data_IF_590353306025
#
_entry.id   IF_590353306025
#
_cell.length_a   1.000
_cell.length_b   1.000
_cell.length_c   1.000
_cell.angle_alpha   90.00
_cell.angle_beta   90.00
_cell.angle_gamma   90.00
#
_symmetry.space_group_name_H-M   'P 1'
#
loop_
_entity.id
_entity.type
_entity.pdbx_description
1 polymer ?
#
# COMPACT_ATOMS: atom_id res chain seq x y z
N UNK A 1 6.15 -42.41 -2.70
CA UNK A 1 6.32 -41.35 -1.79
C UNK A 1 5.47 -40.13 -2.17
N UNK A 2 4.45 -40.14 -1.42
CA UNK A 2 3.76 -38.24 -1.58
C UNK A 2 4.54 -37.65 -0.68
N UNK A 3 4.18 -36.26 -1.30
CA UNK A 3 4.86 -35.12 -0.98
C UNK A 3 3.90 -34.81 0.39
N UNK A 4 4.71 -34.21 1.58
CA UNK A 4 4.26 -33.70 2.66
C UNK A 4 3.68 -32.44 3.20
N UNK A 5 2.94 -31.64 1.90
CA UNK A 5 2.51 -30.81 1.88
C UNK A 5 0.97 -30.23 0.97
N UNK A 6 0.45 -31.33 1.08
CA UNK A 6 -1.00 -31.51 -0.13
C UNK A 6 -2.03 -31.68 1.25
N UNK A 7 -1.84 -30.58 2.86
CA UNK A 7 -3.23 -30.50 3.39
C UNK A 7 -4.73 -30.14 2.78
N UNK A 8 -5.25 -31.35 2.43
CA UNK A 8 -6.19 -31.08 2.10
C UNK A 8 -7.18 -30.65 3.37
N UNK A 9 -7.61 -29.32 3.39
CA UNK A 9 -8.53 -28.63 4.28
C UNK A 9 -9.93 -29.46 4.17
N UNK A 10 -10.16 -30.08 5.06
CA UNK A 10 -11.78 -31.10 5.06
C UNK A 10 -13.14 -30.00 4.05
N UNK A 11 -13.70 -30.57 3.59
CA UNK A 11 -15.03 -29.69 3.56
C UNK A 11 -15.72 -29.72 4.37
N UNK A 12 -15.69 -28.31 4.75
CA UNK A 12 -16.20 -27.58 5.72
C UNK A 12 -16.08 -26.89 6.97
N UNK A 13 -14.27 -26.67 6.78
CA UNK A 13 -13.99 -25.43 7.41
C UNK A 13 -13.78 -24.65 6.74
N UNK A 14 -14.30 -23.62 5.71
CA UNK A 14 -13.94 -22.67 5.10
C UNK A 14 -14.02 -21.37 6.10
N UNK A 15 -13.19 -21.20 6.76
CA UNK A 15 -13.44 -19.90 7.85
C UNK A 15 -14.05 -18.47 6.71
N UNK A 16 -15.06 -18.10 7.03
CA UNK A 16 -15.42 -16.61 6.42
C UNK A 16 -14.60 -16.15 6.60
N UNK A 17 -13.88 -15.46 6.15
CA UNK A 17 -13.29 -14.11 6.14
C UNK A 17 -13.91 -13.01 5.69
N UNK A 18 -14.86 -11.94 6.55
CA UNK A 18 -15.32 -10.87 6.16
C UNK A 18 -14.29 -9.81 4.72
N UNK A 19 -15.00 -9.89 3.98
CA UNK A 19 -14.70 -8.97 3.18
C UNK A 19 -13.54 -8.02 3.37
N UNK A 20 -12.67 -7.35 2.99
CA UNK A 20 -11.59 -6.19 2.99
C UNK A 20 -12.79 -4.97 2.57
N UNK A 21 -13.10 -3.86 2.84
CA UNK A 21 -13.57 -2.89 2.02
C UNK A 21 -13.10 -1.28 2.13
N UNK A 22 -12.28 -1.17 3.04
CA UNK A 22 -11.58 0.26 3.59
C UNK A 22 -10.11 0.07 3.76
N UNK A 23 -9.73 0.68 4.32
CA UNK A 23 -8.17 0.46 4.65
C UNK A 23 -7.95 0.44 6.19
N UNK A 24 -7.32 -0.12 6.68
CA UNK A 24 -6.86 -0.98 8.18
C UNK A 24 -6.75 0.03 8.89
N UNK A 25 -7.67 0.37 10.62
CA UNK A 25 -7.74 1.29 11.04
C UNK A 25 -6.50 2.01 11.73
N UNK A 26 -5.22 1.75 11.34
CA UNK A 26 -4.45 1.68 12.02
C UNK A 26 -3.36 2.70 10.51
N UNK A 27 -3.56 2.03 9.86
CA UNK A 27 -3.31 2.59 8.77
C UNK A 27 -3.61 3.78 8.13
N UNK A 28 -4.93 3.67 8.22
CA UNK A 28 -5.57 5.22 8.46
C UNK A 28 -5.61 6.49 8.69
N UNK A 29 -5.17 6.47 10.56
CA UNK A 29 -4.86 6.95 11.87
C UNK A 29 -3.15 7.65 10.72
N UNK A 30 -2.47 6.79 10.79
CA UNK A 30 -1.39 7.22 10.28
C UNK A 30 -1.08 7.57 8.89
N UNK A 31 -2.41 7.54 7.67
CA UNK A 31 -2.46 8.10 6.81
C UNK A 31 -2.62 9.89 6.85
N UNK A 32 -3.42 10.06 7.99
CA UNK A 32 -4.17 11.30 8.82
C UNK A 32 -2.76 12.36 9.38
N UNK A 33 -1.96 11.05 10.17
CA UNK A 33 -0.80 11.56 10.82
C UNK A 33 0.21 12.23 9.68
N UNK A 34 0.45 11.66 8.64
CA UNK A 34 1.61 12.11 7.72
C UNK A 34 1.38 13.18 6.84
N UNK A 35 0.11 13.09 6.61
CA UNK A 35 -0.76 14.41 6.23
C UNK A 35 -0.44 15.68 6.44
N UNK A 36 -0.65 15.59 8.29
CA UNK A 36 -0.42 16.46 9.09
C UNK A 36 0.17 17.09 9.44
N UNK A 37 1.80 16.45 9.62
CA UNK A 37 2.99 16.25 9.98
C UNK A 37 3.39 16.84 8.76
N UNK A 38 3.54 16.59 7.02
CA UNK A 38 3.64 17.06 6.10
C UNK A 38 3.30 18.58 5.55
N UNK A 39 1.74 18.55 6.02
CA UNK A 39 1.33 20.02 6.23
C UNK A 39 2.00 21.31 6.86
N UNK A 40 2.20 20.74 8.23
CA UNK A 40 3.45 21.58 9.31
C UNK A 40 4.34 21.67 8.42
N UNK A 41 5.04 20.81 7.74
CA UNK A 41 6.42 21.31 7.10
C UNK A 41 6.16 22.52 5.51
N UNK A 42 5.07 22.59 5.21
CA UNK A 42 4.55 23.82 4.35
C UNK A 42 4.35 22.51 2.92
N UNK A 43 4.40 21.10 3.06
CA UNK A 43 3.87 20.14 2.10
C UNK A 43 2.77 19.96 2.03
N UNK A 44 1.68 20.02 1.03
CA UNK A 44 0.81 19.16 0.59
C UNK A 44 0.47 18.35 0.06
N UNK A 45 0.50 16.81 0.36
CA UNK A 45 0.21 15.86 0.94
C UNK A 45 -1.31 15.75 -0.34
N UNK A 46 -1.40 14.79 -0.67
CA UNK A 46 -2.94 14.24 -1.61
C UNK A 46 -2.71 12.40 -1.41
N UNK A 47 -4.16 11.72 -0.84
CA UNK A 47 -3.88 10.32 -0.92
C UNK A 47 -4.63 10.33 -2.65
N UNK A 48 -3.70 9.63 -3.33
CA UNK A 48 -4.17 9.68 -4.80
C UNK A 48 -5.23 7.33 -4.57
N UNK A 49 -4.57 6.99 -3.92
CA UNK A 49 -5.23 5.30 -3.90
C UNK A 49 -5.20 4.84 -2.79
N UNK A 50 -6.09 3.94 -2.08
CA UNK A 50 -6.46 3.43 -0.97
C UNK A 50 -6.61 2.16 -1.00
N UNK A 51 -7.98 1.50 -0.23
CA UNK A 51 -7.92 0.05 -0.28
C UNK A 51 -8.57 0.26 -1.99
N UNK A 52 -8.60 -0.73 -2.67
CA UNK A 52 -8.68 -1.55 -4.03
C UNK A 52 -9.44 -2.60 -3.95
N UNK A 53 -10.24 -2.83 -4.32
CA UNK A 53 -10.71 -4.15 -4.55
C UNK A 53 -9.99 -5.02 -5.39
N UNK A 54 -10.05 -6.45 -5.27
CA UNK A 54 -8.90 -7.32 -6.15
C UNK A 54 -9.43 -7.42 -7.52
N UNK A 55 -11.18 -6.87 -7.77
CA UNK A 55 -12.04 -6.53 -9.30
C UNK A 55 -11.31 -5.31 -9.61
N UNK A 56 -10.92 -4.82 -8.87
CA UNK A 56 -10.65 -3.37 -9.52
C UNK A 56 -8.86 -3.20 -9.97
N UNK A 57 -7.98 -3.87 -9.02
CA UNK A 57 -7.02 -4.50 -9.35
C UNK A 57 -6.63 -5.21 -10.75
N UNK A 58 -7.54 -6.14 -11.15
CA UNK A 58 -7.75 -6.97 -12.23
C UNK A 58 -7.82 -6.16 -12.85
N UNK A 59 -8.60 -5.01 -13.01
CA UNK A 59 -8.56 -4.23 -14.17
C UNK A 59 -7.43 -3.18 -14.80
N UNK A 60 -6.44 -2.75 -13.23
CA UNK A 60 -5.52 -2.42 -13.76
C UNK A 60 -4.58 -3.12 -14.03
N UNK A 61 -4.41 -4.09 -14.28
CA UNK A 61 -3.99 -5.37 -14.30
C UNK A 61 -3.69 -5.57 -16.17
N UNK A 62 -4.85 -5.46 -16.61
CA UNK A 62 -4.72 -5.79 -17.79
C UNK A 62 -4.56 -4.13 -18.78
N UNK A 63 -4.00 -3.28 -18.18
CA UNK A 63 -3.63 -2.01 -18.80
C UNK A 63 -2.66 -2.31 -19.28
N UNK A 64 -2.33 -1.83 -20.05
CA UNK A 64 -0.73 -2.34 -21.23
C UNK A 64 -0.64 -3.22 -21.42
N UNK A 65 -1.20 -4.39 -21.68
CA UNK A 65 -0.87 -5.81 -21.79
C UNK A 65 -1.80 -5.98 -23.09
N UNK A 66 -2.84 -5.45 -23.47
CA UNK A 66 -3.66 -5.84 -25.18
C UNK A 66 -3.40 -4.83 -25.57
N UNK A 67 -2.74 -4.58 -26.26
CA UNK A 67 -2.79 -3.36 -26.90
C UNK A 67 -2.57 -2.31 -27.41
N UNK A 68 -1.31 -1.81 -26.42
CA UNK A 68 -0.20 -0.59 -26.28
C UNK A 68 -0.94 -0.06 -25.04
N UNK A 69 -0.11 0.98 -24.56
CA UNK A 69 0.42 1.84 -23.13
C UNK A 69 1.30 1.25 -22.56
N UNK A 70 1.80 2.08 -21.01
CA UNK A 70 2.05 1.48 -19.77
C UNK A 70 1.63 0.48 -19.14
N UNK A 71 2.56 -0.44 -18.78
CA UNK A 71 2.28 -1.61 -17.53
C UNK A 71 2.19 -0.43 -16.53
N UNK A 72 0.79 -0.14 -15.66
CA UNK A 72 0.94 -0.07 -14.60
C UNK A 72 0.98 -0.43 -13.40
N UNK A 73 1.10 -1.89 -13.52
CA UNK A 73 1.35 -2.68 -12.04
C UNK A 73 1.07 -3.78 -12.64
N UNK A 74 2.01 -4.80 -12.04
CA UNK A 74 2.23 -6.26 -12.14
C UNK A 74 1.57 -6.84 -10.99
N UNK A 75 0.49 -6.74 -10.16
CA UNK A 75 0.18 -7.39 -9.29
C UNK A 75 -0.88 -7.52 -9.96
N UNK A 76 -1.83 -9.17 -9.62
CA UNK A 76 -3.49 -9.28 -9.91
C UNK A 76 -4.32 -8.90 -8.89
N UNK A 77 -5.47 -8.89 -8.92
CA UNK A 77 -6.43 -8.83 -7.79
C UNK A 77 -6.11 -9.99 -7.07
N UNK A 78 -6.04 -9.35 -5.63
CA UNK A 78 -5.31 -10.12 -3.92
C UNK A 78 -3.67 -10.49 -4.56
N UNK A 79 -2.67 -10.06 -5.21
CA UNK A 79 -1.91 -9.49 -4.99
C UNK A 79 -1.26 -8.34 -4.31
N UNK A 80 -2.14 -7.54 -4.53
CA UNK A 80 -1.84 -5.65 -3.74
C UNK A 80 -1.87 -5.68 -2.21
N UNK A 81 -1.20 -5.22 -1.18
CA UNK A 81 -1.39 -4.76 -0.51
C UNK A 81 -2.68 -3.56 -0.26
N UNK A 82 -3.17 -3.15 -1.31
CA UNK A 82 -4.59 -2.31 -1.57
C UNK A 82 -5.39 -3.26 -1.52
N UNK A 83 -5.31 -4.20 -1.70
CA UNK A 83 -6.69 -5.00 -2.03
C UNK A 83 -7.27 -6.16 -0.80
N UNK A 84 -5.98 -5.28 0.59
CA UNK A 84 -6.37 -5.48 2.14
C UNK A 84 -6.50 -4.15 2.76
N UNK A 85 -6.44 -3.15 2.20
CA UNK A 85 -6.42 -2.04 2.46
C UNK A 85 -5.11 -1.52 3.78
N UNK A 86 -4.02 -2.07 2.99
CA UNK A 86 -2.31 -1.98 3.91
C UNK A 86 -1.50 -1.39 2.97
N UNK A 87 -2.55 -0.54 2.23
CA UNK A 87 -1.12 0.37 1.24
C UNK A 87 -1.76 1.99 1.22
N UNK A 88 -1.28 2.65 0.62
CA UNK A 88 -1.91 3.72 0.32
C UNK A 88 -0.64 4.02 -1.27
N UNK A 89 -1.66 5.11 -1.93
CA UNK A 89 -0.78 6.12 -2.66
C UNK A 89 -0.80 7.23 -2.45
N UNK A 90 0.17 8.15 -2.56
CA UNK A 90 0.40 9.74 -2.49
C UNK A 90 0.75 10.44 -3.51
N UNK A 91 0.81 11.64 -3.28
CA UNK A 91 1.35 12.38 -4.61
C UNK A 91 1.03 14.12 -4.33
N UNK A 92 2.33 14.85 -4.58
CA UNK A 92 1.90 16.22 -3.76
C UNK A 92 1.08 17.03 -4.56
N UNK A 93 0.51 18.16 -3.90
CA UNK A 93 -0.07 19.73 -4.67
C UNK A 93 1.08 20.45 -4.55
N UNK A 94 1.43 21.43 -5.63
CA UNK A 94 2.21 22.59 -6.39
C UNK A 94 1.57 23.57 -5.84
N UNK A 95 2.09 24.66 -5.90
CA UNK A 95 1.57 26.04 -5.68
C UNK A 95 0.52 26.53 -6.09
N UNK A 96 0.20 25.82 -7.27
CA UNK A 96 -1.59 26.12 -8.24
C UNK A 96 -2.37 25.51 -7.97
N UNK A 97 -1.93 24.39 -7.01
CA UNK A 97 -3.01 23.27 -6.51
C UNK A 97 -2.93 21.96 -7.24
N UNK A 98 -2.12 22.03 -8.60
CA UNK A 98 -1.98 20.95 -9.30
C UNK A 98 -1.49 19.94 -8.59
N UNK A 99 -2.49 18.55 -8.85
CA UNK A 99 -1.26 17.10 -8.34
C UNK A 99 -0.38 17.03 -9.66
N UNK A 100 0.91 16.80 -8.86
CA UNK A 100 2.68 16.51 -9.52
C UNK A 100 3.04 15.00 -8.83
N UNK A 101 3.47 14.58 -9.77
CA UNK A 101 4.39 13.28 -9.28
C UNK A 101 5.65 13.44 -9.51
N UNK A 102 6.66 14.50 -9.02
CA UNK A 102 7.69 15.25 -9.00
C UNK A 102 8.51 14.98 -7.99
N UNK A 103 9.38 13.71 -7.79
CA UNK A 103 10.45 13.43 -6.93
C UNK A 103 11.23 14.70 -6.53
N UNK A 104 11.69 15.81 -7.25
CA UNK A 104 12.28 16.97 -7.03
C UNK A 104 11.64 18.40 -6.52
N UNK A 105 10.35 18.29 -6.77
CA UNK A 105 9.69 19.53 -6.71
C UNK A 105 10.22 19.65 -4.75
N UNK A 106 10.47 20.87 -5.03
CA UNK A 106 11.10 21.73 -3.53
C UNK A 106 9.73 22.85 -3.54
N UNK A 107 8.74 22.69 -3.09
CA UNK A 107 7.32 23.57 -2.92
C UNK A 107 7.62 24.50 -1.70
N UNK A 108 8.56 24.26 -0.48
CA UNK A 108 8.55 24.41 0.77
C UNK A 108 9.83 25.33 0.99
N UNK A 109 10.43 25.51 -0.49
CA UNK A 109 11.92 25.95 -0.51
C UNK A 109 13.09 25.86 0.42
N UNK A 110 13.07 24.80 0.75
CA UNK A 110 14.46 24.60 2.29
C UNK A 110 15.60 24.05 1.77
N UNK A 111 15.62 23.53 0.56
CA UNK A 111 16.71 23.00 -0.56
C UNK A 111 16.16 21.47 -0.51
N UNK A 112 15.35 20.83 0.22
CA UNK A 112 15.38 19.73 -0.28
C UNK A 112 13.62 19.30 -0.67
N UNK A 113 13.99 18.11 -1.53
CA UNK A 113 12.80 17.76 -2.09
C UNK A 113 11.50 17.23 -1.49
N UNK A 114 10.68 17.76 -1.43
CA UNK A 114 9.40 17.65 -0.46
C UNK A 114 8.52 16.10 -0.13
N UNK A 115 8.88 15.51 -1.60
CA UNK A 115 8.77 14.05 -2.09
C UNK A 115 9.31 13.28 -0.85
N UNK A 116 11.08 13.35 -1.12
CA UNK A 116 11.57 12.78 0.41
C UNK A 116 11.48 12.95 1.56
N UNK A 117 11.07 14.08 1.71
CA UNK A 117 10.18 14.76 3.15
C UNK A 117 9.41 13.94 3.57
N UNK A 118 8.26 13.57 2.76
CA UNK A 118 6.92 12.92 2.96
C UNK A 118 7.54 11.07 3.33
N UNK A 119 7.94 10.78 2.19
CA UNK A 119 8.84 9.30 2.73
C UNK A 119 9.82 9.70 4.21
N UNK A 120 10.27 10.48 4.50
CA UNK A 120 11.24 10.64 5.51
C UNK A 120 10.10 10.10 6.80
N UNK A 121 9.07 11.05 6.69
CA UNK A 121 7.60 11.39 7.76
C UNK A 121 7.20 10.23 7.95
N UNK A 122 6.53 9.46 6.74
CA UNK A 122 6.03 8.00 6.06
C UNK A 122 6.57 6.55 7.40
N UNK A 123 8.48 7.18 7.08
CA UNK A 123 8.95 5.67 7.29
C UNK A 123 8.89 5.92 8.92
N UNK A 124 9.02 7.08 9.52
CA UNK A 124 9.23 7.40 10.78
C UNK A 124 7.73 6.99 11.40
N UNK A 125 6.82 6.81 10.61
CA UNK A 125 5.08 6.78 11.59
C UNK A 125 4.61 5.00 11.18
N UNK A 126 6.14 4.22 10.71
CA UNK A 126 5.98 2.57 10.70
C UNK A 126 5.58 2.61 9.18
N UNK A 127 5.69 3.15 8.13
CA UNK A 127 5.57 2.70 6.47
C UNK A 127 6.89 2.67 5.96
N UNK A 128 6.55 1.24 5.58
CA UNK A 128 7.56 0.86 4.39
C UNK A 128 7.39 1.82 3.18
N UNK A 129 7.76 2.09 1.82
CA UNK A 129 8.04 2.44 0.90
C UNK A 129 8.56 1.81 -0.51
N UNK A 130 7.61 2.28 -1.13
CA UNK A 130 7.61 1.34 -2.99
C UNK A 130 9.02 1.68 -3.29
N UNK A 131 9.42 2.92 -3.56
CA UNK A 131 10.64 3.41 -4.15
C UNK A 131 11.58 2.75 -3.36
N UNK A 132 11.87 1.92 -2.25
CA UNK A 132 13.17 1.45 -2.20
C UNK A 132 13.04 -0.16 -2.49
N UNK A 133 12.20 -0.31 -3.31
CA UNK A 133 12.14 -1.28 -3.84
C UNK A 133 13.16 -2.06 -5.10
N UNK A 134 13.64 -3.05 -4.98
CA UNK A 134 15.03 -3.58 -5.73
C UNK A 134 14.39 -3.36 -7.83
N UNK A 135 13.41 -4.15 -7.57
CA UNK A 135 13.30 -3.93 -8.63
C UNK A 135 11.22 -3.51 -8.93
N UNK A 136 10.59 -2.97 -9.86
CA UNK A 136 9.80 -1.80 -10.48
C UNK A 136 9.41 -0.86 -8.99
N UNK A 137 10.53 0.03 -8.55
CA UNK A 137 10.43 1.12 -7.89
C UNK A 137 9.17 1.66 -8.22
N UNK A 138 7.82 1.61 -7.32
CA UNK A 138 6.72 2.44 -6.85
C UNK A 138 6.67 3.71 -5.88
N UNK A 139 7.28 4.69 -6.63
CA UNK A 139 7.63 5.64 -5.78
C UNK A 139 6.48 6.60 -5.12
N UNK A 140 4.72 6.67 -5.66
CA UNK A 140 3.34 6.88 -4.54
C UNK A 140 3.26 5.88 -3.64
N UNK A 141 3.97 4.26 -3.88
CA UNK A 141 3.43 3.81 -2.83
C UNK A 141 3.59 3.44 -1.43
N UNK A 142 3.03 3.87 -0.48
CA UNK A 142 3.19 3.69 0.83
C UNK A 142 2.20 2.35 1.52
N UNK A 143 3.11 1.53 2.46
CA UNK A 143 2.17 0.33 3.38
C UNK A 143 2.54 0.37 4.52
N UNK A 144 1.61 -0.89 5.51
CA UNK A 144 2.40 -1.37 6.83
C UNK A 144 1.27 -2.28 7.01
N UNK A 145 2.35 -3.53 6.50
CA UNK A 145 1.76 -4.87 6.15
C UNK A 145 1.69 -5.79 7.32
N UNK A 146 2.24 -5.06 8.62
CA UNK A 146 1.95 -5.88 9.44
C UNK A 146 2.63 -7.19 9.90
N UNK A 147 3.62 -7.34 9.24
CA UNK A 147 4.48 -8.85 8.45
C UNK A 147 3.92 -9.85 8.16
N UNK A 148 2.78 -9.38 7.44
CA UNK A 148 1.88 -10.18 7.24
C UNK A 148 1.90 -10.77 5.30
N UNK A 149 2.63 -11.88 4.81
CA UNK A 149 2.63 -11.87 3.30
C UNK A 149 1.52 -11.84 2.61
N UNK A 150 1.66 -11.20 1.21
CA UNK A 150 0.02 -11.42 0.06
C UNK A 150 -0.22 -13.16 0.44
N UNK A 151 0.51 -14.00 0.58
CA UNK A 151 0.30 -15.21 0.75
C UNK A 151 -0.46 -15.42 2.00
N UNK A 152 -0.34 -15.03 2.77
CA UNK A 152 -1.26 -14.76 4.19
C UNK A 152 -2.82 -14.68 3.82
N UNK A 153 -2.61 -13.48 3.47
CA UNK A 153 -3.37 -12.65 2.96
C UNK A 153 -4.72 -13.01 2.07
N UNK A 154 -4.02 -13.93 1.07
CA UNK A 154 -4.97 -14.73 0.10
C UNK A 154 -5.69 -15.68 1.02
N UNK A 155 -4.55 -16.50 2.04
CA UNK A 155 -5.29 -17.91 3.00
C UNK A 155 -6.30 -16.99 4.05
N UNK A 156 -6.55 -15.77 4.43
CA UNK A 156 -7.53 -14.91 4.78
C UNK A 156 -7.23 -14.65 6.41
N UNK A 157 -5.77 -14.56 6.55
CA UNK A 157 -4.92 -13.95 7.84
C UNK A 157 -5.53 -12.59 7.51
N UNK A 158 -5.53 -11.71 8.77
CA UNK A 158 -5.56 -10.47 8.63
C UNK A 158 -4.63 -9.85 9.77
N UNK A 159 -3.68 -8.88 9.79
CA UNK A 159 -3.46 -7.80 10.88
C UNK A 159 -4.50 -8.07 12.06
N UNK A 160 -4.24 -7.46 13.12
CA UNK A 160 -4.89 -6.78 14.60
C UNK A 160 -5.66 -5.58 14.32
N UNK A 161 -6.65 -5.05 14.17
CA UNK A 161 -7.37 -3.87 13.99
C UNK A 161 -6.68 -2.91 14.67
N UNK A 162 -6.22 -3.29 15.91
CA UNK A 162 -5.24 -2.41 16.94
C UNK A 162 -3.38 -1.96 17.04
N UNK A 163 -3.04 -3.06 15.30
CA UNK A 163 -2.51 -3.24 14.97
C UNK A 163 -1.03 -3.66 15.44
N UNK A 164 -1.28 -4.51 16.82
CA UNK A 164 -0.42 -5.79 17.26
C UNK A 164 0.39 -6.70 16.32
N UNK A 165 1.37 -6.99 15.95
CA UNK A 165 2.07 -8.07 14.77
C UNK A 165 1.90 -9.48 15.60
N UNK A 166 1.32 -10.13 14.74
CA UNK A 166 1.08 -11.32 15.10
C UNK A 166 1.93 -12.24 15.64
N UNK A 167 2.12 -11.98 17.05
CA UNK A 167 3.18 -12.02 17.79
C UNK A 167 2.34 -13.78 18.34
N UNK A 168 2.31 -14.78 17.11
CA UNK A 168 2.27 -16.23 17.55
C UNK A 168 2.06 -17.23 16.37
N UNK A 169 3.25 -17.43 15.91
CA UNK A 169 3.75 -19.15 15.16
C UNK A 169 4.86 -18.45 14.47
N UNK A 170 6.31 -19.39 15.23
CA UNK A 170 7.62 -19.86 14.80
C UNK A 170 7.32 -21.03 14.82
#
# INVERSE_FOLDING_TARGET
MPRLFDRVVPPGLYREVPPVTQLHPVLDRKKDELISLAAAKGIKVVITDGFRSSAEQDVLYSKGRDGGGSIVTHARGGESYHNYGLAIDFALKDRTGDIIWDMEYDGNKNGKADWLEVVAIAKSLGFTWGGDWPQFPDNPHLQMDFGYSIWELKNGNRPPEDGTAGEENK
#
